data_IF_671419405165
#
_entry.id   IF_671419405165
#
_cell.length_a   1.000
_cell.length_b   1.000
_cell.length_c   1.000
_cell.angle_alpha   90.00
_cell.angle_beta   90.00
_cell.angle_gamma   90.00
#
_symmetry.space_group_name_H-M   'P 1'
#
loop_
_entity.id
_entity.type
_entity.pdbx_description
1 polymer ?
#
# COMPACT_ATOMS: atom_id res chain seq x y z
N UNK A 1 5.32 1.56 28.23
CA UNK A 1 7.02 1.98 27.54
C UNK A 1 6.51 2.59 26.37
N UNK A 2 7.68 3.64 25.69
CA UNK A 2 7.36 4.29 24.98
C UNK A 2 8.45 4.00 23.62
N UNK A 3 8.12 3.90 22.13
CA UNK A 3 8.51 3.42 21.40
C UNK A 3 9.73 5.01 20.86
N UNK A 4 11.01 4.48 20.34
CA UNK A 4 11.75 5.65 20.00
C UNK A 4 11.68 5.87 18.82
N UNK A 5 11.88 6.79 18.14
CA UNK A 5 11.46 7.24 16.35
C UNK A 5 11.83 5.75 16.00
N UNK A 6 12.95 5.51 15.40
CA UNK A 6 13.29 4.72 14.89
C UNK A 6 12.61 3.77 14.45
N UNK A 7 11.93 3.12 15.80
CA UNK A 7 11.18 1.78 15.95
C UNK A 7 9.69 2.31 15.19
N UNK A 8 9.39 3.36 15.71
CA UNK A 8 7.53 3.89 15.27
C UNK A 8 8.29 3.82 13.47
N UNK A 9 8.80 4.41 13.25
CA UNK A 9 9.35 4.81 11.73
C UNK A 9 9.69 2.63 11.18
N UNK A 10 10.12 1.92 11.46
CA UNK A 10 9.89 0.52 11.23
C UNK A 10 8.44 -0.02 11.04
N UNK A 11 8.17 0.55 12.24
CA UNK A 11 6.22 -0.02 12.25
C UNK A 11 5.31 0.87 10.98
N UNK A 12 5.90 1.83 10.81
CA UNK A 12 5.07 2.40 9.37
C UNK A 12 5.37 1.89 8.33
N UNK A 13 6.89 1.69 7.85
CA UNK A 13 7.33 0.66 6.82
C UNK A 13 6.53 -0.55 6.56
N UNK A 14 6.37 -1.16 8.02
CA UNK A 14 5.73 -2.81 8.13
C UNK A 14 4.36 -2.56 7.64
N UNK A 15 3.64 -1.30 8.33
CA UNK A 15 2.43 -1.68 8.07
C UNK A 15 2.02 -0.64 6.38
N UNK A 16 2.71 0.09 5.94
CA UNK A 16 2.90 0.71 5.49
C UNK A 16 2.75 -0.59 3.83
N UNK A 17 3.65 -1.62 3.99
CA UNK A 17 4.15 -2.42 2.82
C UNK A 17 2.61 -3.39 3.26
N UNK A 18 2.01 -3.73 4.63
CA UNK A 18 1.01 -4.68 4.56
C UNK A 18 -0.21 -4.15 3.93
N UNK A 19 -0.27 -2.78 3.66
CA UNK A 19 -1.18 -1.86 2.81
C UNK A 19 -1.10 -2.18 1.61
N UNK A 20 -0.20 -1.89 1.42
CA UNK A 20 0.40 -2.12 -0.18
C UNK A 20 -0.14 -3.32 -1.03
N UNK A 21 0.49 -4.29 0.44
CA UNK A 21 0.00 -5.54 -0.23
C UNK A 21 -1.55 -6.65 -0.36
N UNK A 22 -1.95 -5.63 0.53
CA UNK A 22 -3.46 -6.26 0.52
C UNK A 22 -4.22 -5.53 -0.76
N UNK A 23 -4.19 -4.08 -1.06
CA UNK A 23 -4.19 -3.31 -2.14
C UNK A 23 -4.30 -3.92 -3.23
N UNK A 24 -2.74 -4.50 -3.89
CA UNK A 24 -2.75 -5.17 -4.99
C UNK A 24 -3.14 -6.16 -5.15
N UNK A 25 -3.37 -7.04 -3.99
CA UNK A 25 -4.27 -8.27 -4.10
C UNK A 25 -5.73 -7.93 -4.24
N UNK A 26 -6.02 -7.08 -3.75
CA UNK A 26 -7.66 -6.45 -4.59
C UNK A 26 -7.87 -5.73 -5.92
N UNK A 27 -7.06 -5.27 -5.82
CA UNK A 27 -6.68 -4.95 -7.56
C UNK A 27 -6.58 -5.63 -8.64
N UNK A 28 -6.02 -7.01 -8.06
CA UNK A 28 -5.54 -8.10 -8.98
C UNK A 28 -6.66 -8.62 -9.01
N UNK A 29 -7.68 -9.08 -8.00
CA UNK A 29 -9.06 -9.44 -7.96
C UNK A 29 -10.05 -8.97 -8.65
N UNK A 30 -10.09 -7.84 -8.34
CA UNK A 30 -11.15 -7.11 -9.44
C UNK A 30 -10.86 -7.04 -10.98
N UNK A 31 -9.06 -7.11 -11.37
CA UNK A 31 -8.80 -7.10 -12.47
C UNK A 31 -9.80 -8.42 -13.80
N UNK A 32 -9.48 -9.71 -12.61
CA UNK A 32 -9.69 -10.52 -13.45
C UNK A 32 -10.99 -10.74 -13.05
N UNK A 33 -11.51 -10.43 -12.23
CA UNK A 33 -13.45 -10.42 -12.01
C UNK A 33 -14.05 -9.66 -13.38
N UNK A 34 -13.66 -8.64 -13.76
CA UNK A 34 -13.45 -7.45 -14.90
C UNK A 34 -13.45 -8.18 -15.90
N UNK A 35 -12.46 -9.23 -15.97
CA UNK A 35 -11.70 -10.00 -17.52
C UNK A 35 -12.52 -10.80 -17.86
N UNK A 36 -13.15 -11.72 -16.44
CA UNK A 36 -14.24 -12.80 -16.96
C UNK A 36 -15.22 -12.37 -17.48
N UNK A 37 -15.84 -10.71 -17.12
CA UNK A 37 -17.18 -10.76 -17.29
C UNK A 37 -17.02 -9.73 -18.74
N UNK A 38 -16.01 -9.60 -19.41
CA UNK A 38 -15.51 -9.29 -20.83
C UNK A 38 -15.28 -7.59 -20.65
N UNK A 39 -14.87 -7.18 -19.31
CA UNK A 39 -15.21 -5.37 -19.04
C UNK A 39 -13.76 -5.23 -19.26
N UNK A 40 -12.63 -5.88 -18.74
CA UNK A 40 -11.03 -5.96 -18.81
C UNK A 40 -10.58 -6.53 -19.65
N UNK A 41 -9.67 -6.12 -21.10
CA UNK A 41 -9.19 -7.26 -21.50
C UNK A 41 -7.47 -7.33 -21.34
N UNK A 42 -7.25 -8.53 -21.76
CA UNK A 42 -5.62 -8.82 -20.68
C UNK A 42 -4.99 -8.26 -20.91
N UNK A 43 -4.88 -6.64 -21.19
CA UNK A 43 -3.20 -6.16 -20.84
C UNK A 43 -3.76 -5.18 -19.53
N UNK A 44 -4.85 -4.95 -19.34
CA UNK A 44 -5.66 -4.52 -17.67
C UNK A 44 -5.28 -5.09 -17.35
N UNK A 45 -5.67 -6.42 -17.06
CA UNK A 45 -4.93 -7.30 -16.27
C UNK A 45 -3.93 -7.33 -15.84
N UNK A 46 -2.82 -7.72 -16.65
CA UNK A 46 -1.18 -7.29 -16.59
C UNK A 46 -1.17 -6.46 -16.14
N UNK A 47 -1.42 -5.20 -16.22
CA UNK A 47 -1.86 -3.97 -15.58
C UNK A 47 -1.48 -3.85 -13.70
N UNK A 48 -2.62 -4.71 -13.60
CA UNK A 48 -2.62 -5.01 -11.92
C UNK A 48 -1.97 -6.15 -11.63
N UNK A 49 -1.35 -6.79 -12.63
CA UNK A 49 -0.38 -7.66 -11.63
C UNK A 49 0.90 -6.59 -11.44
N UNK A 50 1.18 -5.70 -11.91
CA UNK A 50 2.07 -5.13 -11.17
C UNK A 50 2.78 -4.39 -9.83
N UNK A 51 3.93 -4.87 -9.50
CA UNK A 51 4.63 -4.12 -8.44
C UNK A 51 4.76 -2.82 -8.26
N UNK A 52 4.29 -2.69 -7.29
CA UNK A 52 4.36 -1.66 -6.48
C UNK A 52 6.05 -1.56 -6.12
N UNK A 53 6.64 -0.33 -6.20
CA UNK A 53 8.10 0.33 -6.16
C UNK A 53 8.38 0.74 -4.29
N UNK A 54 9.47 0.10 -4.14
CA UNK A 54 10.06 0.81 -2.87
C UNK A 54 9.29 2.15 -2.89
N UNK A 55 9.69 3.02 -3.41
CA UNK A 55 9.36 4.07 -3.02
C UNK A 55 8.05 4.46 -2.83
N UNK A 56 7.20 3.74 -3.28
CA UNK A 56 5.48 3.65 -3.50
C UNK A 56 4.86 2.85 -1.40
N UNK A 57 6.13 2.62 -0.85
CA UNK A 57 6.25 2.21 0.27
C UNK A 57 6.56 2.78 1.28
N UNK A 58 7.64 4.03 0.76
CA UNK A 58 8.40 4.69 1.78
C UNK A 58 7.09 6.23 1.48
N UNK A 59 6.45 6.12 0.47
CA UNK A 59 5.89 7.30 0.04
C UNK A 59 4.61 7.25 1.25
N UNK A 60 4.29 5.82 1.29
CA UNK A 60 2.97 5.76 1.99
C UNK A 60 3.18 5.38 3.78
N UNK A 61 4.65 4.96 3.91
CA UNK A 61 5.42 5.15 5.45
C UNK A 61 5.19 6.55 5.91
N UNK A 62 5.62 7.11 4.87
CA UNK A 62 5.46 8.88 5.42
C UNK A 62 4.63 9.42 5.54
N UNK A 63 3.44 8.86 4.68
CA UNK A 63 1.78 9.19 4.59
C UNK A 63 1.52 9.65 6.34
N UNK A 64 1.78 7.69 6.69
CA UNK A 64 1.18 7.45 7.99
C UNK A 64 1.80 8.19 8.92
N UNK A 65 3.19 8.03 8.91
CA UNK A 65 3.94 8.91 10.32
C UNK A 65 3.59 10.13 10.07
N UNK A 66 3.71 10.58 8.99
CA UNK A 66 2.68 12.61 9.15
C UNK A 66 1.50 12.24 10.16
N UNK A 67 0.43 11.54 9.69
CA UNK A 67 -0.95 11.36 10.38
C UNK A 67 -0.62 10.75 12.06
N UNK A 68 0.55 9.98 12.38
CA UNK A 68 0.55 10.21 13.23
C UNK A 68 1.38 11.39 13.87
N UNK A 69 2.43 12.03 13.82
CA UNK A 69 2.64 13.07 14.09
C UNK A 69 1.88 13.95 14.53
N UNK A 70 1.27 14.53 13.18
CA UNK A 70 0.46 15.85 13.50
C UNK A 70 -1.05 15.44 14.48
N UNK A 71 -1.29 14.48 14.51
CA UNK A 71 -1.83 14.07 15.94
C UNK A 71 -1.39 14.24 17.02
N UNK A 72 -0.18 14.06 17.04
CA UNK A 72 0.67 14.66 18.41
C UNK A 72 0.81 15.64 18.56
N UNK A 73 0.84 16.34 17.49
CA UNK A 73 1.25 18.09 17.53
C UNK A 73 0.08 19.27 18.33
N UNK A 74 -0.59 18.68 18.80
CA UNK A 74 -1.85 19.18 19.07
C UNK A 74 -1.40 19.87 20.61
#
# INVERSE_FOLDING_TARGET
THKNPFEIRAEMLHLAKDYMDTQQQMNIQFANDMYEQGKKNMQEVQEAYKMYSMDDVINKAKEMYSFVSTKDNK
#
